data_IF_919260428612
#
_entry.id   IF_919260428612
#
_cell.length_a   1.000
_cell.length_b   1.000
_cell.length_c   1.000
_cell.angle_alpha   90.00
_cell.angle_beta   90.00
_cell.angle_gamma   90.00
#
_symmetry.space_group_name_H-M   'P 1'
#
loop_
_entity.id
_entity.type
_entity.pdbx_description
1 polymer ?
#
# COMPACT_ATOMS: atom_id res chain seq x y z
N UNK A 1 0.58 28.07 -3.86
CA UNK A 1 -0.23 27.97 -4.89
C UNK A 1 -1.20 26.62 -4.31
N UNK A 2 -2.09 26.84 -3.82
CA UNK A 2 -3.29 26.20 -3.47
C UNK A 2 -4.67 25.73 -4.79
N UNK A 3 -4.82 24.87 -5.13
CA UNK A 3 -6.08 24.61 -5.99
C UNK A 3 -6.94 24.20 -5.75
N UNK A 4 -7.80 24.78 -6.18
CA UNK A 4 -9.53 24.82 -6.18
C UNK A 4 -9.87 23.53 -7.37
N UNK A 5 -10.03 22.42 -6.68
CA UNK A 5 -10.44 20.93 -8.07
C UNK A 5 -11.93 21.57 -8.89
N UNK A 6 -12.74 22.24 -7.71
CA UNK A 6 -14.07 22.48 -8.51
C UNK A 6 -13.97 24.04 -9.70
N UNK A 7 -12.89 24.53 -9.46
CA UNK A 7 -12.50 25.07 -10.54
C UNK A 7 -12.24 25.18 -11.97
N UNK A 8 -11.33 24.25 -11.97
CA UNK A 8 -11.18 23.33 -13.23
C UNK A 8 -12.94 22.71 -13.65
N UNK A 9 -13.79 22.35 -12.93
CA UNK A 9 -14.65 22.07 -13.57
C UNK A 9 -15.46 23.67 -14.01
N UNK A 10 -15.81 24.49 -13.27
CA UNK A 10 -16.55 25.58 -13.44
C UNK A 10 -15.51 25.99 -14.62
N UNK A 11 -14.15 26.38 -15.23
CA UNK A 11 -13.59 26.68 -16.00
C UNK A 11 -13.55 25.54 -17.81
N UNK A 12 -14.24 24.36 -17.64
CA UNK A 12 -14.41 23.71 -18.51
C UNK A 12 -15.62 24.33 -19.74
N UNK A 13 -15.16 24.27 -20.91
CA UNK A 13 -16.27 24.90 -22.10
C UNK A 13 -17.86 24.72 -22.27
N UNK A 14 -17.85 23.27 -21.67
CA UNK A 14 -19.24 22.67 -21.58
C UNK A 14 -19.74 23.03 -20.22
N UNK A 15 -19.19 23.56 -18.87
CA UNK A 15 -19.99 23.62 -18.11
C UNK A 15 -21.25 24.16 -17.98
N UNK A 16 -22.13 23.43 -17.43
CA UNK A 16 -23.05 23.68 -17.10
C UNK A 16 -24.04 23.34 -15.64
N UNK A 17 -24.29 24.04 -14.48
CA UNK A 17 -24.66 24.60 -13.34
C UNK A 17 -25.52 23.49 -12.80
N UNK A 18 -26.60 23.36 -14.35
CA UNK A 18 -27.49 22.48 -13.78
C UNK A 18 -27.41 21.05 -14.00
N UNK A 19 -26.10 20.56 -14.23
CA UNK A 19 -25.77 19.30 -14.68
C UNK A 19 -24.76 18.97 -13.87
N UNK A 20 -23.90 19.89 -12.53
CA UNK A 20 -23.09 19.80 -12.01
C UNK A 20 -23.63 20.60 -10.35
N UNK A 21 -24.60 20.67 -9.68
CA UNK A 21 -25.15 21.41 -8.77
C UNK A 21 -24.28 21.22 -7.74
N UNK A 22 -23.28 20.60 -7.43
CA UNK A 22 -22.15 20.29 -6.23
C UNK A 22 -20.88 21.21 -6.86
N UNK A 23 -20.67 22.13 -7.93
CA UNK A 23 -19.54 22.58 -8.52
C UNK A 23 -19.61 24.23 -7.86
N UNK A 24 -20.83 24.76 -7.36
CA UNK A 24 -20.94 26.19 -6.82
C UNK A 24 -21.07 25.62 -5.12
N UNK A 25 -20.80 24.73 -4.49
CA UNK A 25 -20.73 24.38 -3.04
C UNK A 25 -19.43 24.48 -2.79
N UNK A 26 -18.16 25.87 -2.95
CA UNK A 26 -17.44 25.91 -2.92
C UNK A 26 -16.10 24.97 -1.66
N UNK A 27 -16.81 24.10 -0.85
CA UNK A 27 -16.38 23.58 -0.17
C UNK A 27 -16.14 21.87 -0.49
N UNK A 28 -16.21 20.98 -1.52
CA UNK A 28 -16.11 19.99 -1.33
C UNK A 28 -14.68 19.53 -2.62
N UNK A 29 -13.33 18.93 -1.69
CA UNK A 29 -11.72 18.75 -2.09
C UNK A 29 -12.06 17.29 -2.23
N UNK A 30 -11.77 16.73 -2.77
CA UNK A 30 -11.46 15.45 -3.28
C UNK A 30 -10.38 14.77 -2.17
N UNK A 31 -10.76 14.05 -1.49
CA UNK A 31 -8.93 12.99 -0.62
C UNK A 31 -8.89 12.45 -2.19
N UNK A 32 -7.42 12.64 -2.05
CA UNK A 32 -6.94 11.06 -2.92
C UNK A 32 -6.70 9.79 -2.21
N UNK A 33 -8.12 9.82 -1.53
CA UNK A 33 -7.80 8.36 -1.03
C UNK A 33 -7.28 7.53 -1.91
N UNK A 34 -5.98 6.89 -1.17
CA UNK A 34 -5.14 5.77 -2.18
C UNK A 34 -6.22 4.46 -1.21
N UNK A 35 -7.01 3.86 -1.95
CA UNK A 35 -7.80 2.56 -2.03
C UNK A 35 -9.32 2.64 -0.99
N UNK A 36 -10.19 2.80 -1.48
CA UNK A 36 -11.40 2.14 -1.04
C UNK A 36 -12.29 3.29 -0.30
N UNK A 37 -13.44 3.72 -1.24
CA UNK A 37 -14.31 4.24 -0.68
C UNK A 37 -14.38 5.81 -0.57
N UNK A 38 -15.24 5.98 -1.76
CA UNK A 38 -15.63 7.36 -1.92
C UNK A 38 -16.38 8.22 -0.82
N UNK A 39 -16.66 9.01 -0.16
CA UNK A 39 -17.30 9.89 0.86
C UNK A 39 -17.34 11.09 0.73
N UNK A 40 -18.64 11.75 -0.09
CA UNK A 40 -18.65 13.33 -0.22
C UNK A 40 -19.26 13.88 0.46
N UNK A 41 -19.34 14.42 1.84
CA UNK A 41 -19.61 15.00 2.43
C UNK A 41 -20.92 16.22 1.74
N UNK A 42 -21.63 16.46 1.91
CA UNK A 42 -22.70 17.16 1.59
C UNK A 42 -22.63 18.14 2.68
N UNK A 43 -22.87 19.62 2.42
CA UNK A 43 -22.46 20.93 3.06
C UNK A 43 -21.68 21.37 3.79
N UNK A 44 -20.49 21.94 3.00
CA UNK A 44 -19.51 23.30 3.83
C UNK A 44 -18.71 23.86 2.97
N UNK A 45 -20.38 24.85 2.55
CA UNK A 45 -20.13 25.96 1.82
C UNK A 45 -19.00 27.42 2.99
N UNK A 46 -18.84 27.35 4.26
CA UNK A 46 -18.32 27.93 4.71
C UNK A 46 -17.57 27.89 5.91
N UNK A 47 -17.50 26.28 5.46
CA UNK A 47 -16.30 25.63 6.75
C UNK A 47 -15.51 24.65 6.08
N UNK A 48 -14.36 24.18 7.08
CA UNK A 48 -13.45 23.50 6.49
C UNK A 48 -13.41 22.22 6.87
N UNK A 49 -14.01 21.33 5.62
CA UNK A 49 -14.20 19.87 6.43
C UNK A 49 -13.31 19.41 7.20
N UNK A 50 -11.87 19.62 7.42
CA UNK A 50 -11.58 19.03 7.94
C UNK A 50 -11.77 19.62 9.61
N UNK A 51 -12.45 19.08 10.51
CA UNK A 51 -12.16 19.61 11.51
C UNK A 51 -10.88 19.16 12.57
N UNK A 52 -10.13 20.09 12.30
CA UNK A 52 -9.04 19.41 13.24
C UNK A 52 -8.97 19.25 14.47
N UNK A 53 -9.89 19.98 15.34
CA UNK A 53 -10.07 20.09 17.07
C UNK A 53 -10.80 18.69 16.98
N UNK A 54 -11.60 18.04 16.05
CA UNK A 54 -12.33 16.97 16.40
C UNK A 54 -10.95 15.82 16.10
N UNK A 55 -11.07 16.00 15.06
CA UNK A 55 -9.76 15.00 14.58
C UNK A 55 -8.58 14.64 15.53
N UNK A 56 -8.21 15.56 15.96
CA UNK A 56 -6.93 15.34 16.88
C UNK A 56 -7.56 14.22 18.52
N UNK A 57 -8.86 14.31 18.49
CA UNK A 57 -9.21 13.17 19.59
C UNK A 57 -9.23 11.77 18.82
N UNK A 58 -9.63 11.76 17.84
CA UNK A 58 -9.50 9.97 17.11
C UNK A 58 -7.58 10.28 16.92
N UNK A 59 -6.91 10.77 16.43
CA UNK A 59 -5.68 10.93 16.20
C UNK A 59 -4.51 10.45 17.73
N UNK A 60 -5.28 11.17 18.44
CA UNK A 60 -4.52 10.60 20.06
C UNK A 60 -4.84 9.57 20.44
N UNK A 61 -5.86 8.86 20.08
CA UNK A 61 -6.51 7.11 20.62
C UNK A 61 -5.61 6.63 19.38
N UNK A 62 -5.70 7.24 18.31
CA UNK A 62 -4.96 6.04 17.04
C UNK A 62 -3.37 6.16 17.35
N UNK A 63 -3.02 7.26 17.87
CA UNK A 63 -1.14 7.26 18.38
C UNK A 63 -1.61 6.54 19.94
N UNK A 64 -2.09 6.43 20.47
CA UNK A 64 -2.21 5.42 22.04
C UNK A 64 -2.27 4.04 21.08
N UNK A 65 -2.75 3.30 20.72
CA UNK A 65 -3.24 2.05 20.20
C UNK A 65 -2.10 1.56 19.48
N UNK A 66 -1.61 2.55 18.45
CA UNK A 66 -0.69 2.65 17.68
C UNK A 66 0.92 1.78 17.98
N UNK A 67 1.42 3.19 19.32
CA UNK A 67 2.19 3.33 20.03
C UNK A 67 2.72 1.72 20.72
N UNK A 68 1.46 1.51 21.95
CA UNK A 68 1.54 0.20 22.70
C UNK A 68 1.95 -0.77 21.55
N UNK A 69 0.79 -1.10 20.82
CA UNK A 69 1.30 -2.36 19.64
C UNK A 69 2.79 -2.49 19.35
N UNK A 70 3.15 -0.90 18.74
CA UNK A 70 4.51 -1.04 18.17
C UNK A 70 5.71 -1.58 19.33
N UNK A 71 5.30 -0.64 20.76
CA UNK A 71 6.46 -1.18 21.61
C UNK A 71 6.37 -2.41 22.21
N UNK A 72 5.21 -3.30 21.98
CA UNK A 72 5.13 -4.82 22.54
C UNK A 72 6.05 -5.73 21.56
N UNK A 73 5.64 -4.98 20.12
CA UNK A 73 6.52 -5.84 18.84
C UNK A 73 7.67 -5.97 18.73
N UNK A 74 8.21 -4.83 19.46
CA UNK A 74 9.51 -4.08 19.70
C UNK A 74 10.32 -4.89 20.75
N UNK A 75 9.68 -4.68 21.95
CA UNK A 75 9.98 -5.87 22.39
C UNK A 75 10.43 -7.01 22.76
N UNK A 76 8.80 -7.45 21.99
CA UNK A 76 9.28 -9.49 21.61
C UNK A 76 10.25 -9.40 20.58
N UNK A 77 10.60 -8.92 19.81
CA UNK A 77 12.20 -8.83 18.52
C UNK A 77 12.94 -8.83 19.16
N UNK A 78 13.30 -8.05 20.79
CA UNK A 78 14.61 -7.76 21.56
C UNK A 78 14.43 -9.26 22.04
N UNK A 79 13.84 -9.42 22.83
CA UNK A 79 13.70 -10.96 23.41
C UNK A 79 13.72 -11.92 23.16
N UNK A 80 13.38 -12.15 21.60
CA UNK A 80 13.23 -13.31 20.76
C UNK A 80 14.91 -13.64 20.11
N UNK A 81 15.60 -14.77 20.94
CA UNK A 81 16.84 -14.95 20.65
C UNK A 81 17.38 -14.69 19.07
N UNK A 82 18.20 -14.94 18.69
CA UNK A 82 18.72 -14.58 17.48
C UNK A 82 18.65 -15.52 16.54
N UNK A 83 18.78 -16.81 16.79
CA UNK A 83 18.62 -18.53 15.93
C UNK A 83 17.64 -18.62 15.88
N UNK A 84 16.37 -18.35 16.16
CA UNK A 84 15.07 -19.17 16.48
C UNK A 84 13.98 -18.12 15.17
N UNK A 85 14.39 -18.53 14.05
CA UNK A 85 13.08 -18.53 12.64
C UNK A 85 12.48 -16.74 12.92
N UNK A 86 12.54 -16.00 12.53
CA UNK A 86 11.49 -15.06 12.41
C UNK A 86 10.43 -15.86 11.64
N UNK A 87 9.25 -15.99 12.25
CA UNK A 87 7.99 -16.92 12.04
C UNK A 87 7.83 -16.34 10.45
N UNK A 88 7.03 -17.09 9.86
CA UNK A 88 6.40 -16.00 8.24
C UNK A 88 4.89 -15.19 9.31
N UNK A 89 4.32 -15.44 10.41
CA UNK A 89 3.41 -15.21 10.99
C UNK A 89 4.00 -13.79 11.72
N UNK A 90 5.20 -13.72 12.18
CA UNK A 90 5.82 -12.26 12.63
C UNK A 90 6.63 -11.36 11.63
N UNK A 91 6.93 -12.01 10.24
CA UNK A 91 6.84 -11.32 9.39
C UNK A 91 5.89 -10.58 8.82
N UNK A 92 4.65 -11.37 9.20
CA UNK A 92 3.83 -10.31 8.22
C UNK A 92 2.91 -9.72 9.73
N UNK A 93 3.09 -9.83 10.65
CA UNK A 93 2.64 -8.84 11.69
C UNK A 93 3.89 -7.49 12.01
N UNK A 94 4.74 -7.65 11.79
CA UNK A 94 5.88 -6.67 11.92
C UNK A 94 5.58 -5.90 10.20
N UNK A 95 5.35 -6.28 9.21
CA UNK A 95 5.24 -5.77 7.64
C UNK A 95 3.59 -5.15 7.82
N UNK A 96 2.78 -5.82 8.42
CA UNK A 96 0.94 -4.96 8.74
C UNK A 96 1.69 -3.63 9.82
N UNK A 97 2.29 -3.49 10.95
CA UNK A 97 2.56 -2.44 11.65
C UNK A 97 3.18 -1.65 10.95
N UNK A 98 4.08 -1.94 9.93
CA UNK A 98 4.50 -1.07 9.04
C UNK A 98 3.58 -0.46 8.30
N UNK A 99 2.95 -0.86 7.24
CA UNK A 99 1.96 -0.47 7.14
C UNK A 99 1.18 0.36 7.55
N UNK A 100 0.66 -0.14 8.37
CA UNK A 100 -0.37 1.39 9.57
C UNK A 100 -0.07 2.09 10.19
N UNK A 101 1.64 1.86 10.64
CA UNK A 101 2.12 2.94 10.84
C UNK A 101 2.25 4.38 9.82
N UNK A 102 2.89 4.19 8.49
CA UNK A 102 2.85 4.72 7.19
C UNK A 102 1.48 5.53 6.93
N UNK A 103 0.36 4.30 6.97
CA UNK A 103 -0.93 5.49 7.11
C UNK A 103 -1.34 6.30 8.11
N UNK A 104 -1.16 5.88 9.19
CA UNK A 104 -1.68 6.88 9.97
C UNK A 104 -0.75 8.44 9.71
N UNK A 105 0.63 8.27 9.85
CA UNK A 105 1.25 9.29 9.31
C UNK A 105 0.99 10.20 7.84
N UNK A 106 0.47 9.21 6.67
CA UNK A 106 -0.05 10.31 5.76
C UNK A 106 -1.17 10.70 6.04
N UNK A 107 -2.34 9.85 7.01
CA UNK A 107 -3.71 10.08 7.20
C UNK A 107 -3.55 11.80 8.18
N UNK A 108 -2.45 11.44 9.23
CA UNK A 108 -2.59 13.05 10.25
C UNK A 108 -2.27 14.07 9.55
N UNK A 109 -0.86 13.62 8.45
CA UNK A 109 -0.16 14.36 7.34
C UNK A 109 -1.01 15.17 6.53
N UNK A 110 -2.03 14.89 5.98
CA UNK A 110 -3.00 14.53 5.05
C UNK A 110 -4.47 16.03 5.87
N UNK A 111 -4.92 15.68 6.83
CA UNK A 111 -5.60 16.32 7.54
C UNK A 111 -4.64 18.04 8.56
N UNK A 112 -3.72 17.86 8.41
CA UNK A 112 -2.64 19.37 8.47
C UNK A 112 -2.81 19.88 7.25
N UNK A 113 -2.56 19.07 6.35
CA UNK A 113 -2.03 20.37 5.32
C UNK A 113 -3.84 20.49 4.27
N UNK A 114 -5.05 19.63 4.56
CA UNK A 114 -5.80 20.19 4.11
C UNK A 114 -6.48 21.45 4.86
N UNK A 115 -5.88 21.29 5.98
CA UNK A 115 -6.93 22.77 7.41
C UNK A 115 -5.86 23.60 6.52
N UNK A 116 -4.68 23.24 6.56
CA UNK A 116 -3.97 24.63 6.19
C UNK A 116 -4.48 25.05 4.52
N UNK A 117 -4.40 24.30 3.68
CA UNK A 117 -4.67 24.32 2.22
C UNK A 117 -6.06 25.16 2.51
N UNK A 118 -7.12 24.88 2.98
CA UNK A 118 -8.38 25.54 3.44
C UNK A 118 -7.89 26.32 3.72
N UNK A 119 -7.71 26.94 5.15
CA UNK A 119 -7.68 27.99 5.17
C UNK A 119 -6.63 29.39 4.33
N UNK A 120 -5.69 29.23 3.82
CA UNK A 120 -5.14 29.65 3.10
C UNK A 120 -6.09 29.83 1.63
N UNK A 121 -6.88 29.47 1.37
CA UNK A 121 -8.04 29.88 0.16
C UNK A 121 -9.23 30.47 0.88
N UNK A 122 -9.54 30.59 2.32
CA UNK A 122 -10.58 31.17 2.64
C UNK A 122 -10.04 32.14 3.64
N UNK A 123 -9.13 33.21 3.47
CA UNK A 123 -8.96 34.44 4.29
C UNK A 123 -10.01 34.95 5.05
N UNK A 124 -9.72 35.31 6.76
CA UNK A 124 -10.64 35.75 7.76
C UNK A 124 -10.75 37.17 7.01
N UNK A 125 -11.49 37.78 7.99
CA UNK A 125 -11.86 39.28 7.96
C UNK A 125 -12.55 39.91 9.18
N UNK A 126 -12.04 41.14 9.02
CA UNK A 126 -12.36 41.81 10.21
C UNK A 126 -13.90 41.56 11.10
N UNK A 127 -14.79 41.35 10.32
CA UNK A 127 -16.14 40.46 10.87
C UNK A 127 -16.43 39.61 11.12
N UNK A 128 -15.63 38.45 10.73
CA UNK A 128 -15.90 37.16 11.05
C UNK A 128 -14.68 37.25 12.51
N UNK A 129 -13.43 38.00 12.05
CA UNK A 129 -12.24 38.01 13.67
C UNK A 129 -12.41 39.25 14.01
N UNK A 130 -12.63 39.81 15.22
CA UNK A 130 -12.80 40.78 15.78
C UNK A 130 -10.90 41.49 15.85
N UNK A 131 -10.62 40.37 16.12
CA UNK A 131 -9.13 40.80 16.16
C UNK A 131 -7.93 40.93 15.01
N UNK A 132 -9.06 40.51 13.70
CA UNK A 132 -8.50 40.94 12.64
C UNK A 132 -8.50 42.78 12.26
N UNK A 133 -7.24 42.96 11.87
CA UNK A 133 -7.70 44.44 11.49
C UNK A 133 -8.09 44.48 10.05
N UNK A 134 -8.84 45.66 9.38
CA UNK A 134 -9.25 46.15 8.48
C UNK A 134 -7.92 46.34 7.04
N UNK A 135 -6.94 46.60 7.88
CA UNK A 135 -5.62 46.61 6.89
C UNK A 135 -4.49 45.67 6.67
N UNK A 136 -5.21 44.54 7.34
CA UNK A 136 -4.34 43.18 7.14
C UNK A 136 -4.16 42.97 6.10
N UNK A 137 -3.01 42.42 5.29
CA UNK A 137 -2.89 41.66 4.24
C UNK A 137 -3.50 40.47 3.93
N UNK A 138 -3.64 39.95 2.97
CA UNK A 138 -4.37 38.57 2.26
C UNK A 138 -3.62 37.79 3.46
N UNK A 139 -2.41 37.55 3.29
CA UNK A 139 -1.62 36.71 3.80
C UNK A 139 -1.58 36.21 5.38
N UNK A 140 -1.79 37.58 6.14
CA UNK A 140 -1.84 37.72 7.19
C UNK A 140 -3.50 37.24 7.89
N UNK A 141 -4.28 38.10 7.12
CA UNK A 141 -5.37 37.18 6.98
C UNK A 141 -5.69 35.77 6.62
N UNK A 142 -4.98 35.07 6.24
CA UNK A 142 -4.95 33.68 6.06
C UNK A 142 -4.43 32.60 6.58
N UNK A 143 -3.57 33.35 7.68
CA UNK A 143 -2.80 32.52 8.50
C UNK A 143 -2.76 33.18 10.06
N UNK A 144 -1.99 34.47 10.33
CA UNK A 144 -2.06 34.82 11.54
C UNK A 144 -3.24 34.87 12.33
N UNK A 145 -4.19 35.63 11.76
CA UNK A 145 -5.89 35.81 12.27
C UNK A 145 -6.75 34.53 11.57
N UNK A 146 -6.28 33.55 11.21
CA UNK A 146 -7.55 32.64 10.39
C UNK A 146 -7.65 31.08 11.60
N UNK A 147 -6.96 31.15 12.61
CA UNK A 147 -6.73 30.23 13.45
C UNK A 147 -7.48 30.68 15.11
N UNK A 148 -8.49 29.84 15.12
CA UNK A 148 -8.32 29.82 16.81
C UNK A 148 -7.57 29.07 17.60
N UNK A 149 -7.58 29.73 19.25
CA UNK A 149 -6.30 28.97 19.80
C UNK A 149 -6.20 27.26 20.15
N UNK A 150 -7.73 26.91 19.68
CA UNK A 150 -8.10 25.47 19.67
C UNK A 150 -7.58 24.79 18.52
N UNK A 151 -7.59 25.43 17.30
CA UNK A 151 -7.16 24.92 16.01
C UNK A 151 -5.54 25.02 16.57
N UNK A 152 -4.91 25.83 16.71
CA UNK A 152 -3.50 26.26 16.74
C UNK A 152 -2.86 24.68 17.71
N UNK A 153 -3.60 24.56 19.18
CA UNK A 153 -3.04 23.99 20.12
C UNK A 153 -3.32 22.17 19.48
N UNK A 154 -4.59 22.18 18.52
CA UNK A 154 -4.66 20.93 17.94
C UNK A 154 -3.55 20.58 16.80
N UNK A 155 -3.01 21.79 15.69
CA UNK A 155 -1.88 21.30 14.68
C UNK A 155 -0.67 20.89 15.63
N UNK A 156 -0.18 21.72 16.59
CA UNK A 156 0.78 21.62 17.43
C UNK A 156 1.02 20.30 17.43
N UNK A 157 -0.30 19.55 18.26
CA UNK A 157 -0.42 18.21 18.72
C UNK A 157 -0.21 17.17 17.63
N UNK A 158 -0.78 17.33 16.91
CA UNK A 158 -1.12 16.45 15.50
C UNK A 158 0.20 16.17 14.81
N UNK A 159 1.20 17.65 15.01
CA UNK A 159 2.38 17.72 14.04
C UNK A 159 3.32 16.70 15.34
N UNK A 160 2.98 17.45 16.54
CA UNK A 160 4.38 16.46 16.97
C UNK A 160 3.75 15.03 17.46
N UNK A 161 2.76 14.74 17.62
CA UNK A 161 2.40 12.90 17.19
C UNK A 161 3.02 12.19 16.09
N UNK A 162 2.93 13.17 14.86
CA UNK A 162 3.28 12.63 13.25
C UNK A 162 4.93 12.51 13.42
N UNK A 163 5.69 13.59 13.96
CA UNK A 163 7.46 13.68 14.19
C UNK A 163 7.46 12.62 15.10
N UNK A 164 7.03 12.45 16.65
CA UNK A 164 6.92 11.46 17.43
C UNK A 164 6.85 9.89 16.33
N UNK A 165 6.01 9.94 16.26
CA UNK A 165 5.54 8.50 15.28
C UNK A 165 6.23 7.96 14.83
N UNK A 166 6.82 9.10 13.33
CA UNK A 166 7.89 8.96 12.44
C UNK A 166 9.51 8.68 13.33
N UNK A 167 9.96 9.00 13.99
CA UNK A 167 10.90 8.93 15.21
C UNK A 167 10.96 7.83 15.41
N UNK A 168 10.21 6.78 15.97
CA UNK A 168 9.75 5.80 16.54
C UNK A 168 9.43 4.42 15.20
N UNK A 169 9.19 4.79 14.13
CA UNK A 169 9.27 3.90 13.43
C UNK A 169 10.65 4.11 12.67
N UNK A 170 11.50 4.98 12.36
CA UNK A 170 12.70 5.39 12.20
C UNK A 170 14.08 4.17 12.69
N UNK A 171 13.58 4.46 14.10
CA UNK A 171 14.30 3.32 15.11
C UNK A 171 14.43 2.11 14.94
N UNK A 172 13.18 1.43 14.25
CA UNK A 172 13.10 0.42 14.29
C UNK A 172 13.65 -0.01 12.44
N UNK A 173 13.14 0.94 11.88
CA UNK A 173 13.34 0.78 10.20
C UNK A 173 14.02 -0.53 9.83
N UNK A 174 15.37 -0.89 10.08
CA UNK A 174 16.50 -1.88 10.00
C UNK A 174 15.59 -3.13 10.02
N UNK A 175 14.76 -3.73 11.34
CA UNK A 175 13.84 -4.62 11.56
C UNK A 175 12.70 -4.96 10.53
N UNK A 176 11.71 -3.69 10.85
CA UNK A 176 10.60 -3.61 9.80
C UNK A 176 11.02 -3.86 8.59
N UNK A 177 12.06 -3.27 7.28
CA UNK A 177 13.21 -3.76 6.35
C UNK A 177 12.99 -5.38 5.94
N UNK A 178 13.73 -5.66 7.30
CA UNK A 178 14.16 -7.17 7.15
C UNK A 178 12.90 -8.02 7.19
N UNK A 179 11.89 -7.81 7.59
CA UNK A 179 9.96 -8.69 7.75
C UNK A 179 9.63 -8.23 6.50
N UNK A 180 9.64 -7.10 6.54
CA UNK A 180 8.99 -6.85 4.70
C UNK A 180 9.46 -7.37 3.98
N UNK A 181 10.89 -7.81 3.15
CA UNK A 181 11.75 -8.23 2.55
C UNK A 181 11.53 -10.07 2.54
N UNK A 182 11.26 -10.78 3.51
CA UNK A 182 10.58 -11.74 4.14
C UNK A 182 9.18 -12.08 3.36
N UNK A 183 8.53 -11.33 4.12
CA UNK A 183 6.77 -11.23 3.85
C UNK A 183 6.28 -11.30 2.70
N UNK A 184 6.78 -10.27 1.61
CA UNK A 184 7.18 -10.22 0.23
C UNK A 184 7.36 -11.59 -0.07
N UNK A 185 8.60 -11.89 -0.25
CA UNK A 185 9.00 -12.88 -0.47
C UNK A 185 8.29 -14.27 -0.59
N UNK A 186 7.70 -14.50 0.51
CA UNK A 186 6.97 -15.40 1.08
C UNK A 186 5.95 -15.73 0.38
N UNK A 187 4.86 -14.50 0.41
CA UNK A 187 3.67 -14.15 -0.26
C UNK A 187 3.78 -14.74 -1.52
N UNK A 188 4.42 -14.02 -2.76
CA UNK A 188 5.13 -13.99 -3.74
C UNK A 188 5.77 -15.68 -4.13
N UNK A 189 6.06 -16.30 -3.18
CA UNK A 189 6.50 -17.76 -3.47
C UNK A 189 5.21 -18.64 -3.36
N UNK A 190 4.28 -18.37 -2.39
CA UNK A 190 3.52 -19.34 -2.12
C UNK A 190 2.37 -19.10 -3.45
N UNK A 191 2.12 -18.06 -3.36
CA UNK A 191 1.26 -17.41 -4.70
C UNK A 191 1.43 -18.14 -6.23
N UNK A 192 2.95 -17.96 -6.48
CA UNK A 192 3.19 -18.41 -7.43
C UNK A 192 3.51 -20.08 -7.68
N UNK A 193 3.99 -20.73 -6.49
CA UNK A 193 4.19 -22.15 -6.12
C UNK A 193 2.66 -22.88 -6.29
N UNK A 194 1.47 -22.36 -5.76
CA UNK A 194 -0.05 -22.79 -5.77
C UNK A 194 -0.73 -22.05 -6.82
N UNK A 195 -0.71 -21.35 -7.33
CA UNK A 195 -2.01 -20.33 -8.05
C UNK A 195 -1.77 -21.11 -9.10
N UNK A 196 -0.66 -21.11 -10.17
CA UNK A 196 -0.48 -21.32 -11.39
C UNK A 196 -0.60 -22.73 -12.05
N UNK A 197 -0.21 -24.24 -10.72
CA UNK A 197 -0.19 -25.29 -11.15
C UNK A 197 -1.57 -25.84 -12.41
N UNK A 198 -2.93 -25.80 -11.27
CA UNK A 198 -4.05 -25.95 -11.67
C UNK A 198 -4.54 -25.00 -13.10
N UNK A 199 -4.50 -23.77 -13.16
CA UNK A 199 -4.64 -23.01 -14.40
C UNK A 199 -3.95 -23.57 -15.86
N UNK A 200 -2.39 -23.71 -15.31
CA UNK A 200 -1.75 -23.72 -16.62
C UNK A 200 -2.27 -25.08 -16.87
N UNK A 201 -2.10 -26.62 -16.57
CA UNK A 201 -3.02 -27.66 -16.56
C UNK A 201 -3.88 -27.72 -17.56
N UNK A 202 -4.84 -26.38 -17.14
CA UNK A 202 -6.06 -26.12 -17.84
C UNK A 202 -6.07 -25.53 -19.10
N UNK A 203 -5.12 -24.97 -18.80
CA UNK A 203 -4.64 -23.99 -20.18
C UNK A 203 -4.43 -25.09 -21.10
N UNK A 204 -3.08 -25.44 -21.13
CA UNK A 204 -2.52 -26.19 -21.73
C UNK A 204 -3.52 -27.64 -22.85
N UNK A 205 -4.23 -28.29 -21.61
CA UNK A 205 -5.47 -29.35 -21.93
C UNK A 205 -6.15 -28.38 -23.00
N UNK A 206 -6.76 -27.22 -22.87
CA UNK A 206 -7.95 -26.30 -23.46
C UNK A 206 -7.42 -25.75 -24.81
N UNK A 207 -5.87 -25.83 -24.93
CA UNK A 207 -5.34 -25.23 -26.65
C UNK A 207 -5.30 -24.11 -26.15
N UNK A 208 -5.07 -23.62 -25.13
CA UNK A 208 -5.19 -21.66 -24.85
C UNK A 208 -3.94 -21.62 -24.53
N UNK A 209 -3.11 -21.65 -25.56
CA UNK A 209 -1.57 -21.03 -25.23
C UNK A 209 -0.94 -19.70 -25.23
N UNK A 210 -1.98 -18.84 -25.44
CA UNK A 210 -1.67 -17.13 -25.25
C UNK A 210 -1.90 -17.02 -23.47
N UNK A 211 -2.70 -18.12 -22.79
CA UNK A 211 -3.11 -18.17 -21.58
C UNK A 211 -2.00 -19.33 -20.52
N UNK A 212 -1.65 -20.13 -21.30
CA UNK A 212 -0.48 -21.00 -21.17
C UNK A 212 1.00 -19.92 -20.78
N UNK A 213 1.04 -19.16 -22.14
CA UNK A 213 2.14 -18.81 -22.22
C UNK A 213 2.47 -17.87 -20.69
N UNK A 214 1.52 -16.57 -20.88
CA UNK A 214 1.67 -15.71 -19.71
C UNK A 214 1.17 -16.15 -18.49
N UNK A 215 0.57 -17.31 -18.74
CA UNK A 215 0.82 -17.98 -16.52
C UNK A 215 2.38 -19.00 -16.28
N UNK A 216 2.76 -19.61 -17.25
CA UNK A 216 4.38 -19.88 -17.58
C UNK A 216 5.34 -18.91 -17.58
N UNK A 217 5.26 -17.66 -18.02
CA UNK A 217 6.19 -16.60 -18.13
C UNK A 217 6.37 -15.83 -16.60
N UNK A 218 5.27 -15.77 -15.77
CA UNK A 218 5.04 -15.17 -14.34
C UNK A 218 5.94 -16.18 -13.50
N UNK A 219 4.91 -17.24 -13.79
CA UNK A 219 5.86 -18.73 -12.99
C UNK A 219 7.64 -18.75 -12.89
N UNK A 220 8.20 -18.46 -14.66
CA UNK A 220 9.48 -18.78 -14.08
C UNK A 220 10.17 -17.25 -14.30
N UNK A 221 9.34 -16.35 -14.13
CA UNK A 221 9.94 -14.97 -14.47
C UNK A 221 10.46 -15.04 -12.11
N UNK A 222 9.73 -15.17 -11.54
CA UNK A 222 9.35 -14.97 -9.73
C UNK A 222 9.68 -16.51 -9.07
N UNK A 223 9.50 -17.44 -9.73
CA UNK A 223 9.54 -18.91 -8.69
C UNK A 223 11.18 -18.55 -8.70
N UNK A 224 11.26 -19.45 -7.15
CA UNK A 224 12.82 -19.66 -7.23
C UNK A 224 12.78 -21.06 -6.36
N UNK A 225 13.33 -21.86 -7.21
CA UNK A 225 13.26 -23.30 -7.11
C UNK A 225 14.16 -23.93 -5.79
N UNK A 226 15.13 -22.88 -5.19
CA UNK A 226 15.92 -23.06 -3.89
C UNK A 226 15.23 -23.21 -2.80
N UNK A 227 13.56 -22.54 -2.97
CA UNK A 227 12.93 -23.02 -1.51
C UNK A 227 12.14 -24.03 -1.86
N UNK A 228 12.03 -25.28 -3.02
CA UNK A 228 11.52 -26.43 -2.65
C UNK A 228 12.01 -27.46 -2.12
N UNK A 229 13.69 -27.15 -2.51
CA UNK A 229 14.33 -28.60 -2.16
C UNK A 229 14.95 -28.79 -0.64
N UNK A 230 13.82 -27.69 0.24
CA UNK A 230 14.65 -27.10 1.90
C UNK A 230 13.46 -28.14 2.59
N UNK A 231 12.28 -28.85 1.74
CA UNK A 231 11.31 -29.43 2.68
C UNK A 231 11.88 -31.17 2.98
N UNK A 232 12.46 -31.79 3.77
CA UNK A 232 12.42 -32.96 4.34
C UNK A 232 11.72 -34.18 3.36
N UNK A 233 12.10 -34.90 2.48
CA UNK A 233 11.73 -35.60 1.33
C UNK A 233 10.57 -36.87 2.46
N UNK A 234 9.84 -37.22 2.71
CA UNK A 234 9.58 -38.22 2.84
C UNK A 234 8.68 -38.75 1.83
N UNK A 235 9.74 -39.71 1.04
CA UNK A 235 9.07 -40.96 0.22
C UNK A 235 8.78 -40.88 -1.08
N UNK A 236 9.71 -41.21 -2.41
CA UNK A 236 9.61 -42.90 -2.18
C UNK A 236 10.35 -43.28 -3.57
N UNK A 237 11.99 -44.35 -3.12
CA UNK A 237 11.68 -45.15 -4.09
C UNK A 237 10.94 -45.69 -5.40
N UNK A 238 12.45 -45.16 -6.30
CA UNK A 238 12.81 -46.86 -7.15
C UNK A 238 13.91 -46.63 -7.75
N UNK A 239 14.13 -48.41 -7.41
CA UNK A 239 15.96 -48.82 -7.56
C UNK A 239 16.20 -48.78 -9.40
N UNK A 240 16.96 -48.51 -9.38
CA UNK A 240 18.04 -49.41 -10.78
C UNK A 240 19.02 -49.09 -10.68
N UNK A 241 19.27 -50.27 -10.03
CA UNK A 241 20.92 -50.73 -10.40
C UNK A 241 21.78 -50.86 -11.42
N UNK A 242 22.95 -49.93 -11.57
CA UNK A 242 23.17 -50.23 -12.95
C UNK A 242 25.15 -49.46 -12.98
N UNK A 243 26.11 -50.22 -11.98
CA UNK A 243 27.32 -50.68 -12.10
C UNK A 243 28.47 -49.00 -12.38
N UNK A 244 29.17 -48.96 -11.70
CA UNK A 244 30.43 -48.17 -11.57
C UNK A 244 31.34 -47.96 -12.93
N UNK A 245 31.66 -46.72 -12.56
CA UNK A 245 32.33 -46.09 -13.40
C UNK A 245 32.98 -45.00 -12.87
N UNK A 246 34.10 -44.64 -12.24
CA UNK A 246 35.34 -43.82 -12.06
C UNK A 246 35.28 -42.46 -12.70
N UNK A 247 35.84 -41.16 -12.40
CA UNK A 247 36.32 -40.01 -12.54
C UNK A 247 35.59 -39.44 -13.42
N UNK A 248 34.65 -37.91 -13.08
CA UNK A 248 34.51 -36.82 -13.68
C UNK A 248 35.04 -35.61 -12.61
N UNK A 249 35.44 -34.90 -12.01
CA UNK A 249 35.88 -33.59 -11.38
C UNK A 249 34.85 -32.79 -12.07
N UNK A 250 33.82 -32.63 -11.09
CA UNK A 250 32.84 -31.54 -11.99
C UNK A 250 32.65 -30.72 -10.53
N UNK A 251 33.30 -29.61 -10.45
CA UNK A 251 32.77 -28.62 -9.14
C UNK A 251 32.13 -28.38 -8.11
N UNK A 252 32.42 -28.77 -7.03
CA UNK A 252 31.82 -28.57 -5.50
C UNK A 252 31.57 -27.06 -5.87
N UNK A 253 30.66 -26.46 -6.31
CA UNK A 253 29.52 -25.45 -6.51
C UNK A 253 28.74 -26.07 -5.13
N UNK A 254 29.68 -25.63 -3.81
CA UNK A 254 28.89 -25.44 -2.35
C UNK A 254 28.16 -23.47 -2.87
N UNK A 255 26.96 -23.85 -3.67
CA UNK A 255 26.01 -22.41 -3.65
C UNK A 255 25.96 -22.15 -2.45
N UNK A 256 26.60 -21.26 -1.21
CA UNK A 256 26.39 -20.97 -0.15
C UNK A 256 25.06 -20.65 0.19
N UNK A 257 24.52 -21.77 0.93
CA UNK A 257 23.20 -20.86 1.63
C UNK A 257 23.07 -19.67 2.00
N UNK A 258 22.21 -19.12 0.92
CA UNK A 258 21.67 -17.74 1.18
C UNK A 258 21.43 -17.51 2.82
N UNK A 259 21.74 -16.72 3.43
CA UNK A 259 21.60 -16.45 4.62
C UNK A 259 20.30 -15.84 4.76
N UNK A 260 19.68 -15.18 3.79
CA UNK A 260 18.24 -14.51 3.72
C UNK A 260 17.61 -14.78 2.32
N UNK A 261 16.93 -14.95 1.81
CA UNK A 261 16.05 -15.36 0.59
C UNK A 261 16.20 -13.49 -0.16
N UNK A 262 16.65 -13.49 -1.55
CA UNK A 262 16.33 -12.05 -1.77
C UNK A 262 14.67 -11.93 -2.01
N UNK A 263 14.80 -10.36 -1.89
CA UNK A 263 13.22 -9.81 -2.28
C UNK A 263 12.94 -9.86 -3.56
N UNK A 264 12.16 -10.08 -4.08
CA UNK A 264 12.25 -9.85 -5.39
C UNK A 264 12.41 -8.57 -5.70
N UNK A 265 13.25 -8.28 -7.31
CA UNK A 265 12.93 -7.35 -7.77
C UNK A 265 12.08 -6.26 -7.90
N UNK A 266 12.12 -4.88 -8.06
CA UNK A 266 11.42 -4.20 -9.16
C UNK A 266 10.85 -4.85 -10.20
N UNK A 267 11.74 -5.16 -10.91
CA UNK A 267 11.36 -5.54 -12.37
C UNK A 267 9.97 -6.73 -12.23
N UNK A 268 11.07 -8.00 -11.42
CA UNK A 268 10.07 -8.89 -11.01
C UNK A 268 8.64 -8.74 -10.90
N UNK A 269 8.41 -7.75 -9.57
CA UNK A 269 7.56 -7.25 -9.05
C UNK A 269 6.63 -6.82 -10.61
N UNK A 270 7.19 -5.91 -11.06
CA UNK A 270 6.19 -4.92 -12.25
C UNK A 270 5.81 -6.04 -13.04
N UNK A 271 6.71 -6.74 -13.78
CA UNK A 271 6.07 -7.50 -14.84
C UNK A 271 5.30 -9.29 -14.21
N UNK A 272 5.33 -9.29 -13.20
CA UNK A 272 4.26 -10.10 -12.46
C UNK A 272 2.84 -9.40 -12.25
N UNK A 273 2.90 -8.58 -12.05
CA UNK A 273 1.70 -7.41 -11.47
C UNK A 273 0.97 -6.96 -13.03
N UNK A 274 1.93 -6.32 -14.12
CA UNK A 274 1.55 -6.39 -15.44
C UNK A 274 0.72 -7.30 -16.14
N UNK A 275 1.37 -8.19 -15.97
CA UNK A 275 0.83 -9.54 -16.55
C UNK A 275 -0.67 -10.45 -15.61
N UNK A 276 -0.14 -10.37 -14.83
CA UNK A 276 -1.52 -10.93 -14.54
C UNK A 276 -2.30 -10.00 -14.12
N UNK A 277 -2.07 -8.53 -14.03
CA UNK A 277 -3.66 -7.60 -14.33
C UNK A 277 -4.18 -7.56 -16.03
N UNK A 278 -3.14 -7.97 -16.76
CA UNK A 278 -3.85 -8.43 -17.83
C UNK A 278 -4.55 -9.60 -18.26
N UNK A 279 -4.46 -10.55 -17.50
CA UNK A 279 -5.57 -11.91 -17.06
C UNK A 279 -6.68 -11.71 -16.82
N UNK A 280 -6.87 -10.43 -15.82
CA UNK A 280 -7.98 -10.31 -15.02
C UNK A 280 -8.87 -8.65 -15.34
N UNK A 281 -8.13 -8.12 -16.47
CA UNK A 281 -8.40 -6.85 -16.63
C UNK A 281 -10.39 -7.28 -17.33
N UNK A 282 -10.92 -6.15 -17.37
CA UNK A 282 -12.11 -6.12 -18.34
C UNK A 282 -12.14 -5.05 -19.28
N UNK A 283 -11.33 -4.24 -19.52
CA UNK A 283 -11.19 -3.93 -20.67
C UNK A 283 -10.18 -4.74 -21.78
N UNK A 284 -11.00 -5.24 -23.02
CA UNK A 284 -10.64 -5.41 -24.25
C UNK A 284 -9.78 -4.35 -24.52
N UNK A 285 -8.32 -4.17 -24.93
CA UNK A 285 -7.46 -3.78 -25.84
C UNK A 285 -7.73 -4.37 -26.96
N UNK A 286 -8.41 -3.53 -27.74
CA UNK A 286 -8.88 -3.83 -29.42
C UNK A 286 -9.27 -5.56 -29.61
N UNK A 287 -10.47 -6.12 -29.12
CA UNK A 287 -11.32 -6.81 -29.53
C UNK A 287 -10.59 -8.27 -29.87
N UNK A 288 -10.22 -8.77 -28.79
CA UNK A 288 -9.62 -10.05 -29.02
C UNK A 288 -10.37 -10.33 -27.27
N UNK A 289 -10.81 -11.42 -27.37
CA UNK A 289 -11.40 -12.60 -26.26
C UNK A 289 -10.97 -11.95 -24.90
N UNK A 290 -11.98 -11.35 -24.33
CA UNK A 290 -11.43 -11.42 -22.46
C UNK A 290 -10.61 -12.53 -22.14
N UNK A 291 -9.45 -12.43 -21.88
CA UNK A 291 -8.84 -13.77 -21.22
C UNK A 291 -9.30 -14.17 -19.46
N UNK A 292 -9.84 -13.07 -19.00
CA UNK A 292 -10.49 -13.07 -17.63
C UNK A 292 -11.88 -14.33 -18.19
N UNK A 293 -12.26 -14.57 -18.85
CA UNK A 293 -13.41 -15.31 -19.73
C UNK A 293 -12.83 -17.16 -19.78
N UNK A 294 -11.91 -17.50 -20.08
CA UNK A 294 -10.83 -18.05 -20.04
C UNK A 294 -10.38 -19.01 -18.42
N UNK A 295 -10.34 -18.36 -17.45
CA UNK A 295 -9.49 -18.11 -16.51
C UNK A 295 -11.34 -18.65 -15.21
N UNK A 296 -10.90 -19.52 -14.29
CA UNK A 296 -12.13 -20.04 -13.15
C UNK A 296 -11.95 -18.91 -12.50
N UNK A 297 -13.16 -18.56 -11.45
CA UNK A 297 -13.33 -17.57 -10.35
C UNK A 297 -12.69 -17.67 -9.69
N UNK A 298 -12.31 -18.53 -9.22
CA UNK A 298 -11.23 -19.31 -7.91
C UNK A 298 -9.57 -18.49 -8.19
N UNK A 299 -9.07 -18.73 -9.56
CA UNK A 299 -8.52 -18.24 -9.81
C UNK A 299 -7.94 -16.71 -10.24
N UNK A 300 -9.12 -16.17 -10.53
CA UNK A 300 -9.55 -14.78 -10.64
C UNK A 300 -9.68 -14.38 -9.71
N UNK A 301 -9.87 -14.59 -8.51
CA UNK A 301 -10.18 -14.19 -6.74
C UNK A 301 -9.16 -14.11 -6.37
N UNK A 302 -7.92 -15.27 -6.37
CA UNK A 302 -6.27 -15.50 -5.74
C UNK A 302 -5.44 -14.50 -6.30
N UNK A 303 -5.74 -13.86 -7.89
CA UNK A 303 -5.06 -12.94 -8.76
C UNK A 303 -5.51 -11.59 -8.50
N UNK A 304 -6.33 -11.49 -7.90
CA UNK A 304 -7.57 -10.31 -7.28
C UNK A 304 -6.89 -9.59 -5.78
N UNK A 305 -6.70 -11.14 -5.05
CA UNK A 305 -5.88 -10.47 -3.74
C UNK A 305 -4.80 -10.62 -3.56
N UNK A 306 -3.91 -11.54 -4.39
CA UNK A 306 -2.56 -10.93 -5.17
C UNK A 306 -2.41 -9.68 -5.56
N UNK A 307 -3.02 -9.13 -6.19
CA UNK A 307 -2.71 -7.69 -6.55
C UNK A 307 -2.81 -6.66 -6.31
N UNK A 308 -3.81 -6.66 -5.17
CA UNK A 308 -4.32 -5.66 -4.01
C UNK A 308 -3.39 -5.56 -2.41
N UNK A 309 -2.81 -6.54 -2.15
CA UNK A 309 -1.76 -6.81 -1.17
C UNK A 309 -0.79 -7.37 -1.45
N UNK A 310 0.01 -7.13 -2.62
CA UNK A 310 1.40 -7.31 -3.44
C UNK A 310 1.17 -6.11 -3.89
#
# INVERSE_FOLDING_TARGET
MQIQPFSFVRRCQYYDANKWPLSDKEGGVFLFYLVTNFFIVPNAGDKCHVNIVEKIKITRADHESYVTQLAKLNNNVAISDRVSLNSDAENREMTSLALSGMQLLCQWTADVVETISWKLLHPTNSRDNKDCPETAEEYERATRYNYSPAEKTALIQTISMIKGLQSLLGRIESSLSNAIRRHIYTELQTFVQHAFNEPIQKAVKGKKDLLASILQSVRDTCMDTYSAESRPSVEKSKKRQGKDSATSSSSDLRITRRASPPAPSSTQLYMARTQLESLISERASGGKKVLRKELDAKTIERISIFLRYL
#
